data_IF_371028836724
#
_entry.id   IF_371028836724
#
_cell.length_a   1.000
_cell.length_b   1.000
_cell.length_c   1.000
_cell.angle_alpha   90.00
_cell.angle_beta   90.00
_cell.angle_gamma   90.00
#
_symmetry.space_group_name_H-M   'P 1'
#
loop_
_entity.id
_entity.type
_entity.pdbx_description
1 polymer ?
#
# COMPACT_ATOMS: atom_id res chain seq x y z
N UNK A 1 -11.75 45.42 -20.96
CA UNK A 1 -12.29 46.20 -20.29
C UNK A 1 -12.92 45.10 -19.32
N UNK A 2 -13.54 44.94 -18.54
CA UNK A 2 -12.67 45.62 -16.83
C UNK A 2 -13.29 44.70 -15.86
N UNK A 3 -11.92 44.30 -15.27
CA UNK A 3 -12.36 43.17 -14.22
C UNK A 3 -11.19 43.19 -13.19
N UNK A 4 -10.20 43.87 -13.09
CA UNK A 4 -9.16 43.63 -12.32
C UNK A 4 -9.19 45.25 -11.74
N UNK A 5 -8.61 45.08 -10.40
CA UNK A 5 -8.87 45.80 -9.27
C UNK A 5 -9.92 46.28 -8.43
N UNK A 6 -9.74 45.92 -7.69
CA UNK A 6 -9.91 46.38 -5.86
C UNK A 6 -9.93 45.55 -4.63
N UNK A 7 -8.61 44.86 -4.77
CA UNK A 7 -8.02 44.89 -2.96
C UNK A 7 -6.46 44.15 -3.01
N UNK A 8 -5.31 45.05 -3.51
CA UNK A 8 -4.22 44.76 -3.03
C UNK A 8 -3.93 45.55 -1.87
N UNK A 9 -3.23 44.59 -0.64
CA UNK A 9 -2.50 45.30 -0.22
C UNK A 9 -2.53 44.87 1.22
N UNK A 10 -1.88 43.82 2.09
CA UNK A 10 -0.66 43.50 2.97
C UNK A 10 -0.12 42.37 2.72
N UNK A 11 0.76 42.26 2.02
CA UNK A 11 1.67 43.00 2.46
C UNK A 11 3.02 41.83 3.59
N UNK A 12 3.20 40.85 3.22
CA UNK A 12 4.53 40.46 4.33
C UNK A 12 4.07 39.70 5.62
N UNK A 13 3.77 38.17 5.30
CA UNK A 13 4.76 36.98 6.06
C UNK A 13 4.96 36.32 5.20
N UNK A 14 6.49 36.38 4.93
CA UNK A 14 7.85 35.61 5.06
C UNK A 14 7.82 34.72 6.41
N UNK A 15 7.50 33.08 6.70
CA UNK A 15 7.68 32.51 7.56
C UNK A 15 8.22 31.38 6.74
N UNK A 16 9.63 31.02 6.97
CA UNK A 16 9.78 30.12 6.70
C UNK A 16 9.53 28.94 8.10
N UNK A 17 9.29 27.92 7.23
CA UNK A 17 8.71 26.43 8.27
C UNK A 17 9.72 25.32 6.53
N UNK A 18 11.07 25.57 6.64
CA UNK A 18 12.10 25.26 7.84
C UNK A 18 12.03 23.43 7.71
N UNK A 19 12.88 23.70 7.35
CA UNK A 19 12.92 21.96 7.29
C UNK A 19 13.93 21.81 8.61
N UNK A 20 12.55 21.42 9.61
CA UNK A 20 13.33 20.98 11.01
C UNK A 20 13.75 19.25 10.41
N UNK A 21 14.89 19.62 10.77
CA UNK A 21 16.09 18.53 10.96
C UNK A 21 15.71 18.35 12.88
N UNK A 22 15.53 16.89 13.09
CA UNK A 22 15.53 16.86 14.32
C UNK A 22 16.56 16.40 15.07
N UNK A 23 17.13 17.49 15.78
CA UNK A 23 17.94 18.20 16.87
C UNK A 23 17.79 16.46 17.94
N UNK A 24 18.50 15.36 17.67
CA UNK A 24 18.40 14.99 18.93
C UNK A 24 19.73 15.68 20.07
N UNK A 25 19.45 16.26 20.79
CA UNK A 25 19.78 16.64 21.77
C UNK A 25 20.17 15.65 23.25
N UNK A 26 21.38 15.16 22.96
CA UNK A 26 21.65 14.36 23.97
C UNK A 26 21.30 14.38 25.63
N UNK A 27 20.71 12.89 26.03
CA UNK A 27 20.58 12.64 27.58
C UNK A 27 21.05 11.24 27.13
N UNK A 28 22.46 11.17 27.87
CA UNK A 28 22.50 9.44 28.34
C UNK A 28 22.29 8.96 29.46
N UNK A 29 20.66 8.13 29.43
CA UNK A 29 20.45 7.40 30.59
C UNK A 29 19.69 6.19 30.00
N UNK A 30 21.02 5.12 30.19
CA UNK A 30 21.06 3.55 29.97
C UNK A 30 19.39 3.17 29.92
N UNK A 31 18.82 3.44 28.60
CA UNK A 31 17.85 3.49 27.67
C UNK A 31 17.61 3.54 26.09
N UNK A 32 17.16 2.99 25.67
CA UNK A 32 17.47 3.55 24.08
C UNK A 32 17.19 4.57 23.32
N UNK A 33 18.21 4.90 21.88
CA UNK A 33 17.97 6.25 21.34
C UNK A 33 16.52 5.57 20.88
N UNK A 34 15.64 6.54 20.75
CA UNK A 34 14.08 7.00 20.17
C UNK A 34 14.35 8.28 18.76
N UNK A 35 14.03 7.51 17.63
CA UNK A 35 14.09 7.97 16.54
C UNK A 35 12.70 8.10 16.02
N UNK A 36 12.46 9.16 15.94
CA UNK A 36 10.65 9.46 15.36
C UNK A 36 11.00 10.08 13.96
N UNK A 37 9.60 9.35 12.97
CA UNK A 37 9.80 9.84 11.73
C UNK A 37 8.30 9.99 11.06
N UNK A 38 8.13 10.66 10.48
CA UNK A 38 6.44 10.86 9.93
C UNK A 38 6.34 10.58 8.79
N UNK A 39 5.28 9.63 8.39
CA UNK A 39 5.12 9.27 6.77
C UNK A 39 3.03 9.43 6.98
N UNK A 40 2.73 9.57 5.79
CA UNK A 40 1.25 9.50 5.39
C UNK A 40 0.46 7.78 5.57
N UNK A 41 2.08 6.83 5.45
CA UNK A 41 1.47 5.36 5.31
C UNK A 41 2.50 4.83 5.66
N UNK A 42 2.36 3.97 6.96
CA UNK A 42 3.62 2.62 7.35
C UNK A 42 3.00 1.32 7.37
N UNK A 43 4.04 0.94 6.11
CA UNK A 43 3.58 -0.91 5.72
C UNK A 43 4.70 -1.49 6.70
N UNK A 44 4.30 -2.51 7.56
CA UNK A 44 4.91 -3.62 8.19
C UNK A 44 5.18 -4.57 7.31
N UNK A 45 5.88 -5.32 6.85
CA UNK A 45 6.18 -6.33 5.97
C UNK A 45 6.56 -6.23 4.38
N UNK A 46 7.42 -6.30 4.25
CA UNK A 46 8.11 -6.21 2.57
C UNK A 46 8.20 -8.11 1.86
N UNK A 47 6.33 -8.70 2.09
CA UNK A 47 6.21 -9.93 1.45
C UNK A 47 5.40 -8.61 -0.20
N UNK A 48 4.87 -10.08 -0.20
CA UNK A 48 4.12 -9.69 -1.76
C UNK A 48 2.88 -8.56 -1.61
N UNK A 49 2.13 -8.83 -0.79
CA UNK A 49 1.29 -7.71 -0.15
C UNK A 49 1.37 -6.59 0.36
N UNK A 50 2.43 -6.57 1.30
CA UNK A 50 3.20 -5.02 1.67
C UNK A 50 4.03 -4.43 0.49
N UNK A 51 4.83 -4.81 -0.50
CA UNK A 51 5.25 -4.29 -1.55
C UNK A 51 4.11 -3.87 -2.28
N UNK A 52 3.05 -4.56 -2.73
CA UNK A 52 1.92 -3.81 -3.31
C UNK A 52 1.27 -2.87 -2.89
N UNK A 53 1.00 -3.02 -1.73
CA UNK A 53 0.69 -1.64 -0.92
C UNK A 53 1.38 -0.73 -1.15
N UNK A 54 2.53 -0.92 -0.41
CA UNK A 54 3.68 0.31 -0.85
C UNK A 54 3.77 1.23 -2.22
N UNK A 55 4.05 0.51 -3.14
CA UNK A 55 3.52 0.92 -4.46
C UNK A 55 2.39 1.50 -4.90
N UNK A 56 1.42 0.52 -4.58
CA UNK A 56 -0.40 1.62 -4.24
C UNK A 56 -0.25 2.78 -3.75
N UNK A 57 0.42 2.71 -2.23
CA UNK A 57 0.44 4.12 -2.01
C UNK A 57 1.25 5.35 -2.50
N UNK A 58 1.98 4.61 -2.77
CA UNK A 58 3.22 5.97 -3.70
C UNK A 58 2.51 6.48 -4.63
N UNK A 59 2.15 5.46 -5.89
CA UNK A 59 1.16 5.51 -6.92
C UNK A 59 0.21 6.72 -6.16
N UNK A 60 -0.28 6.48 -5.69
CA UNK A 60 -1.22 7.65 -4.75
C UNK A 60 -0.66 9.01 -4.38
N UNK A 61 0.46 9.47 -4.60
CA UNK A 61 1.07 10.43 -4.14
C UNK A 61 1.12 10.60 -2.53
N UNK A 62 0.71 9.65 -1.67
CA UNK A 62 1.57 9.52 -0.88
C UNK A 62 3.02 9.38 -0.19
N UNK A 63 3.09 9.69 0.91
CA UNK A 63 4.54 9.42 1.62
C UNK A 63 4.36 7.75 1.80
N UNK A 64 4.63 7.49 1.98
CA UNK A 64 5.01 5.79 2.08
C UNK A 64 6.41 5.50 2.83
N UNK A 65 6.19 4.31 4.25
CA UNK A 65 7.47 4.01 4.72
C UNK A 65 7.51 2.28 5.10
N UNK A 66 7.95 1.32 3.87
CA UNK A 66 8.08 -0.02 4.40
C UNK A 66 9.25 -0.49 5.50
N UNK A 67 8.53 -1.08 6.28
CA UNK A 67 9.46 -1.63 7.82
C UNK A 67 9.37 -3.09 7.27
N UNK A 68 10.61 -3.63 6.96
CA UNK A 68 10.80 -5.29 7.22
C UNK A 68 11.98 -6.09 8.51
N UNK A 69 11.81 -6.95 8.62
CA UNK A 69 13.15 -7.34 9.92
C UNK A 69 13.98 -8.03 8.40
N UNK A 70 13.51 -8.34 7.63
CA UNK A 70 14.49 -9.30 6.52
C UNK A 70 14.69 -8.58 5.38
N UNK A 71 15.29 -8.51 4.88
CA UNK A 71 15.54 -8.11 3.34
C UNK A 71 14.51 -8.36 2.05
N UNK A 72 13.84 -7.86 1.53
CA UNK A 72 12.20 -7.87 0.91
C UNK A 72 12.14 -9.60 0.13
N UNK A 73 13.52 -9.85 -0.70
CA UNK A 73 13.62 -10.97 -1.37
C UNK A 73 13.78 -12.37 -0.15
N UNK A 74 13.48 -11.86 0.67
CA UNK A 74 13.69 -13.48 1.59
C UNK A 74 12.33 -13.31 2.83
N UNK A 75 11.53 -12.51 2.26
CA UNK A 75 9.87 -12.85 2.71
C UNK A 75 9.47 -14.26 2.78
N UNK A 76 8.74 -15.13 2.95
CA UNK A 76 8.19 -16.19 2.51
C UNK A 76 7.19 -16.04 1.09
N UNK A 77 7.35 -15.49 0.87
CA UNK A 77 6.45 -15.32 -0.50
C UNK A 77 7.21 -15.49 -1.57
N UNK A 78 8.94 -15.55 -1.68
CA UNK A 78 9.83 -16.55 -2.08
C UNK A 78 9.66 -17.71 -2.22
N UNK A 79 8.80 -18.56 -1.27
CA UNK A 79 8.77 -19.76 -1.02
C UNK A 79 7.38 -20.50 -1.95
N UNK A 80 6.56 -19.75 -2.16
CA UNK A 80 5.44 -20.28 -3.32
C UNK A 80 5.76 -20.73 -4.43
N UNK A 81 5.71 -22.03 -5.17
CA UNK A 81 5.36 -22.72 -6.23
C UNK A 81 4.22 -22.63 -7.63
N UNK A 82 3.29 -23.16 -6.71
CA UNK A 82 2.26 -23.76 -7.32
C UNK A 82 1.56 -22.07 -8.27
N UNK A 83 1.43 -20.93 -7.83
CA UNK A 83 1.03 -20.09 -8.72
C UNK A 83 -0.03 -19.06 -8.12
N UNK A 84 -0.45 -18.25 -8.89
CA UNK A 84 -1.78 -17.24 -8.30
C UNK A 84 -3.47 -17.75 -9.26
N UNK A 85 -4.30 -17.98 -8.46
CA UNK A 85 -5.74 -18.03 -9.23
C UNK A 85 -6.53 -16.75 -9.83
N UNK A 86 -6.37 -16.64 -10.78
CA UNK A 86 -7.59 -15.97 -11.79
C UNK A 86 -8.55 -16.80 -12.93
N UNK A 87 -9.49 -16.50 -12.99
CA UNK A 87 -10.44 -16.62 -14.14
C UNK A 87 -10.13 -16.12 -15.51
N UNK A 88 -8.59 -16.22 -15.87
CA UNK A 88 -8.39 -15.38 -17.32
C UNK A 88 -8.71 -16.10 -18.54
N UNK A 89 -9.54 -17.33 -18.50
CA UNK A 89 -10.48 -17.97 -19.98
C UNK A 89 -9.02 -18.50 -20.33
N UNK A 90 -7.60 -18.79 -20.35
CA UNK A 90 -6.65 -18.99 -21.28
C UNK A 90 -6.23 -20.50 -22.00
N UNK A 91 -6.95 -21.35 -20.78
CA UNK A 91 -6.94 -22.58 -21.11
C UNK A 91 -8.06 -23.63 -21.24
N UNK A 92 -9.32 -22.92 -20.72
CA UNK A 92 -10.40 -22.86 -21.39
C UNK A 92 -11.87 -21.78 -21.03
N UNK A 93 -12.89 -21.89 -21.19
CA UNK A 93 -13.58 -20.78 -20.93
C UNK A 93 -14.00 -20.77 -19.24
N UNK A 94 -13.95 -19.63 -18.47
CA UNK A 94 -13.63 -19.39 -17.11
C UNK A 94 -14.41 -18.16 -16.89
N UNK A 95 -15.27 -18.33 -15.54
CA UNK A 95 -15.82 -17.24 -15.03
C UNK A 95 -15.66 -17.13 -13.23
N UNK A 96 -15.29 -15.48 -12.99
CA UNK A 96 -14.83 -15.44 -11.67
C UNK A 96 -15.56 -15.81 -11.09
N UNK A 97 -16.88 -16.08 -11.04
CA UNK A 97 -18.28 -16.28 -10.49
C UNK A 97 -17.94 -18.08 -9.80
N UNK A 98 -17.43 -18.80 -10.71
CA UNK A 98 -17.30 -20.36 -10.52
C UNK A 98 -16.07 -20.15 -9.64
N UNK A 99 -14.84 -19.49 -9.62
CA UNK A 99 -14.04 -19.58 -8.49
C UNK A 99 -14.20 -18.98 -7.05
N UNK A 100 -15.14 -17.65 -7.39
CA UNK A 100 -16.07 -17.40 -6.05
C UNK A 100 -16.67 -18.48 -5.43
N UNK A 101 -17.82 -19.37 -6.55
CA UNK A 101 -18.53 -20.65 -5.74
C UNK A 101 -17.65 -21.53 -5.03
N UNK A 102 -16.06 -21.91 -5.52
CA UNK A 102 -15.04 -22.81 -5.13
C UNK A 102 -14.91 -22.61 -3.83
N UNK A 103 -14.64 -20.92 -4.33
CA UNK A 103 -13.66 -20.28 -2.58
C UNK A 103 -14.93 -20.43 -1.49
N UNK A 104 -16.01 -19.97 -1.55
CA UNK A 104 -16.98 -19.60 -0.63
C UNK A 104 -17.30 -21.59 -0.19
N UNK A 105 -17.13 -22.79 -1.13
CA UNK A 105 -17.63 -23.79 -0.76
C UNK A 105 -16.31 -24.11 -0.07
N UNK A 106 -14.94 -24.02 -0.55
CA UNK A 106 -13.85 -24.07 0.17
C UNK A 106 -13.45 -23.80 1.46
N UNK A 107 -14.10 -22.91 1.72
CA UNK A 107 -14.10 -22.01 2.92
C UNK A 107 -14.65 -22.81 4.14
N UNK A 108 -15.74 -23.71 4.33
CA UNK A 108 -16.54 -24.39 4.52
C UNK A 108 -17.86 -23.24 5.07
N UNK A 109 -18.15 -22.77 4.03
CA UNK A 109 -19.27 -21.21 4.28
C UNK A 109 -18.75 -20.54 5.50
N UNK A 110 -17.59 -20.86 5.98
CA UNK A 110 -17.20 -19.39 7.48
C UNK A 110 -16.89 -18.30 6.18
N UNK A 111 -16.23 -18.18 5.16
CA UNK A 111 -15.48 -17.05 4.75
C UNK A 111 -16.42 -15.97 4.30
N UNK A 112 -16.68 -14.87 4.70
CA UNK A 112 -16.66 -13.81 4.34
C UNK A 112 -17.15 -13.35 2.26
N UNK A 113 -18.63 -13.99 2.46
CA UNK A 113 -18.63 -13.98 0.74
C UNK A 113 -18.51 -12.33 -0.33
N UNK A 114 -18.97 -11.51 0.83
CA UNK A 114 -18.59 -9.92 0.32
C UNK A 114 -16.97 -9.73 -0.17
N UNK A 115 -15.90 -10.38 0.53
CA UNK A 115 -14.42 -10.30 0.67
C UNK A 115 -14.16 -11.16 -0.36
N UNK A 116 -14.37 -12.42 -0.30
CA UNK A 116 -14.05 -13.55 -1.69
C UNK A 116 -15.25 -12.92 -3.03
N UNK A 117 -16.13 -12.18 -2.93
CA UNK A 117 -16.64 -11.77 -4.45
C UNK A 117 -15.32 -11.18 -4.69
N UNK A 118 -15.53 -9.81 -4.02
CA UNK A 118 -14.34 -8.90 -4.43
C UNK A 118 -12.86 -9.82 -5.09
N UNK A 119 -12.52 -10.13 -3.99
CA UNK A 119 -11.26 -10.87 -4.43
C UNK A 119 -11.35 -11.61 -5.51
N UNK A 120 -12.35 -12.51 -5.96
CA UNK A 120 -12.39 -12.98 -7.17
C UNK A 120 -12.46 -12.83 -8.74
N UNK A 121 -13.66 -11.31 -8.36
CA UNK A 121 -13.67 -10.19 -9.35
C UNK A 121 -12.55 -9.81 -10.29
N UNK A 122 -11.81 -9.04 -9.19
CA UNK A 122 -10.57 -8.78 -9.17
C UNK A 122 -9.56 -9.54 -9.65
N UNK A 123 -9.20 -10.65 -9.48
CA UNK A 123 -8.19 -11.74 -9.51
C UNK A 123 -7.78 -11.54 -11.12
N UNK A 124 -8.43 -11.80 -11.72
CA UNK A 124 -8.15 -11.59 -13.50
C UNK A 124 -7.17 -9.98 -14.03
N UNK A 125 -8.02 -8.99 -13.69
CA UNK A 125 -7.27 -8.15 -13.47
C UNK A 125 -6.15 -7.47 -12.52
N UNK A 126 -5.81 -7.78 -11.27
CA UNK A 126 -4.34 -7.95 -10.53
C UNK A 126 -3.32 -8.64 -11.41
N UNK A 127 -4.03 -10.02 -11.98
CA UNK A 127 -2.74 -10.97 -12.61
C UNK A 127 -2.31 -10.10 -13.84
N UNK A 128 -2.96 -9.49 -14.56
CA UNK A 128 -2.35 -9.16 -15.78
C UNK A 128 -1.34 -7.78 -15.37
N UNK A 129 -1.81 -7.08 -13.98
CA UNK A 129 -1.05 -6.27 -13.73
C UNK A 129 0.58 -6.49 -13.50
N UNK A 130 0.78 -7.90 -12.96
CA UNK A 130 2.10 -8.67 -12.80
C UNK A 130 2.47 -8.83 -13.91
N UNK A 131 1.51 -8.92 -15.13
CA UNK A 131 2.81 -9.43 -16.63
C UNK A 131 3.37 -8.46 -17.01
#
# INVERSE_FOLDING_TARGET
MAHQLLRRGASALTAAAGRRGLSAQAAAAAGYTVVDHTYDVVVVGAGGAGLRATVGATEAGLSAACITKLFPTRSHTVAAQGGINAALGNMSEDDWRWHAYDTIKGSDWLGDQDAIHYMCREAPAAVIELE
#
